data_IF_802802732673
#
_entry.id   IF_802802732673
#
_cell.length_a   1.000
_cell.length_b   1.000
_cell.length_c   1.000
_cell.angle_alpha   90.00
_cell.angle_beta   90.00
_cell.angle_gamma   90.00
#
_symmetry.space_group_name_H-M   'P 1'
#
loop_
_entity.id
_entity.type
_entity.pdbx_description
1 polymer ?
#
# COMPACT_ATOMS: atom_id res chain seq x y z
N UNK A 1 -54.73 61.97 21.54
CA UNK A 1 -53.89 63.10 22.43
C UNK A 1 -52.72 62.39 21.65
N UNK A 2 -51.70 63.09 20.80
CA UNK A 2 -50.68 62.85 20.00
C UNK A 2 -49.35 63.01 21.09
N UNK A 3 -48.58 62.33 20.55
CA UNK A 3 -47.00 62.44 21.05
C UNK A 3 -45.92 61.91 19.67
N UNK A 4 -45.57 62.94 19.38
CA UNK A 4 -44.47 62.88 18.74
C UNK A 4 -43.12 62.47 19.25
N UNK A 5 -42.62 61.64 18.41
CA UNK A 5 -41.16 61.45 18.50
C UNK A 5 -40.56 61.33 17.13
N UNK A 6 -39.41 62.51 17.28
CA UNK A 6 -38.33 62.88 16.34
C UNK A 6 -37.41 61.28 16.29
N UNK A 7 -37.21 61.55 14.58
CA UNK A 7 -35.78 60.37 14.43
C UNK A 7 -35.09 61.56 14.09
N UNK A 8 -33.98 61.29 14.84
CA UNK A 8 -32.75 61.92 14.86
C UNK A 8 -31.36 60.96 13.76
N UNK A 9 -31.48 61.54 12.75
CA UNK A 9 -30.23 60.50 11.80
C UNK A 9 -29.13 60.82 12.18
N UNK A 10 -28.56 60.11 12.70
CA UNK A 10 -26.61 59.92 12.95
C UNK A 10 -25.96 59.79 11.76
N UNK A 11 -25.53 60.09 11.58
CA UNK A 11 -24.40 59.74 10.21
C UNK A 11 -23.34 59.49 10.12
N UNK A 12 -23.30 58.11 10.46
CA UNK A 12 -21.56 57.70 11.05
C UNK A 12 -20.66 57.72 10.05
N UNK A 13 -20.02 58.90 9.15
CA UNK A 13 -18.58 58.84 8.09
C UNK A 13 -17.92 57.61 9.07
N UNK A 14 -17.98 56.17 8.21
CA UNK A 14 -16.76 55.31 8.06
C UNK A 14 -15.86 55.90 7.09
N UNK A 15 -14.26 56.10 7.98
CA UNK A 15 -13.54 56.07 7.28
C UNK A 15 -12.64 54.69 7.33
N UNK A 16 -12.78 54.13 5.68
CA UNK A 16 -11.99 52.86 5.50
C UNK A 16 -11.04 53.14 5.40
N UNK A 17 -10.22 52.40 6.60
CA UNK A 17 -9.21 52.06 7.19
C UNK A 17 -8.64 50.54 6.37
N UNK A 18 -7.78 50.24 4.79
CA UNK A 18 -7.93 48.88 4.32
C UNK A 18 -6.51 48.48 5.54
N UNK A 19 -7.10 47.61 6.36
CA UNK A 19 -6.30 46.44 7.07
C UNK A 19 -6.44 45.60 5.25
N UNK A 20 -5.17 45.61 5.22
CA UNK A 20 -4.55 44.56 3.84
C UNK A 20 -3.46 43.33 5.20
N UNK A 21 -4.48 42.77 5.16
CA UNK A 21 -3.96 41.55 5.83
C UNK A 21 -2.99 40.77 4.24
N UNK A 22 -1.91 40.99 4.34
CA UNK A 22 -0.82 40.05 3.80
C UNK A 22 -0.73 38.67 4.01
N UNK A 23 -1.80 37.56 3.27
CA UNK A 23 -1.86 36.62 3.13
C UNK A 23 -1.24 36.69 1.96
N UNK A 24 0.09 36.41 2.06
CA UNK A 24 1.11 36.32 0.81
C UNK A 24 1.18 34.74 0.57
N UNK A 25 -0.15 34.48 0.10
CA UNK A 25 -0.21 33.04 -1.32
C UNK A 25 0.97 33.48 -2.11
N UNK A 26 2.01 32.86 -1.91
CA UNK A 26 3.46 32.32 -2.40
C UNK A 26 2.75 31.64 -3.62
N UNK A 27 1.75 32.06 -4.60
CA UNK A 27 1.65 31.86 -5.52
C UNK A 27 3.06 31.63 -6.73
N UNK A 28 3.36 30.20 -6.75
CA UNK A 28 4.85 30.47 -8.11
C UNK A 28 4.29 29.92 -9.03
N UNK A 29 4.50 30.44 -9.64
CA UNK A 29 4.25 30.25 -11.18
C UNK A 29 5.03 29.12 -12.12
N UNK A 30 4.11 28.23 -12.72
CA UNK A 30 4.65 26.90 -13.02
C UNK A 30 3.90 25.72 -12.23
N UNK A 31 2.67 25.11 -12.86
CA UNK A 31 2.07 24.10 -12.06
C UNK A 31 3.50 22.64 -12.35
N UNK A 32 4.50 22.96 -11.60
CA UNK A 32 5.31 21.92 -10.94
C UNK A 32 4.53 21.46 -9.53
N UNK A 33 4.01 20.48 -9.22
CA UNK A 33 4.39 19.70 -8.52
C UNK A 33 5.14 19.94 -7.52
N UNK A 34 5.41 20.26 -6.01
CA UNK A 34 7.03 20.91 -5.44
C UNK A 34 7.17 19.15 -5.06
N UNK A 35 8.00 18.44 -5.22
CA UNK A 35 8.30 17.21 -5.13
C UNK A 35 8.98 17.43 -3.31
N UNK A 36 8.86 17.12 -2.68
CA UNK A 36 9.35 17.86 -1.14
C UNK A 36 10.57 17.87 -0.88
N UNK A 37 11.19 19.16 -0.63
CA UNK A 37 12.71 19.19 -0.88
C UNK A 37 12.94 18.20 0.68
N UNK A 38 13.59 16.78 -0.30
CA UNK A 38 14.39 15.89 0.42
C UNK A 38 14.84 14.77 -0.04
N UNK A 39 13.92 14.88 -1.18
CA UNK A 39 14.68 14.05 -2.95
C UNK A 39 15.33 15.18 -3.04
N UNK A 40 17.23 14.66 -2.32
CA UNK A 40 18.42 15.20 -2.78
C UNK A 40 17.86 15.69 -4.45
N UNK A 41 18.40 16.77 -4.76
CA UNK A 41 18.29 17.19 -6.41
C UNK A 41 17.90 15.69 -7.31
N UNK A 42 17.19 15.58 -8.08
CA UNK A 42 16.73 14.41 -8.92
C UNK A 42 18.05 14.76 -10.07
N UNK A 43 18.70 14.42 -9.39
CA UNK A 43 20.36 14.49 -10.67
C UNK A 43 19.41 13.77 -11.91
N UNK A 44 18.94 14.43 -12.83
CA UNK A 44 18.74 14.00 -13.97
C UNK A 44 19.93 12.52 -14.68
N UNK A 45 19.39 11.88 -14.77
CA UNK A 45 20.11 10.25 -14.95
C UNK A 45 21.09 10.83 -16.15
N UNK A 46 22.04 10.42 -16.23
CA UNK A 46 23.26 10.56 -17.17
C UNK A 46 22.48 9.56 -18.52
N UNK A 47 22.05 10.31 -19.87
CA UNK A 47 21.55 9.77 -20.91
C UNK A 47 21.97 8.19 -21.40
N UNK A 48 23.14 7.99 -21.08
CA UNK A 48 23.43 6.46 -21.44
C UNK A 48 23.30 5.95 -20.23
N UNK A 49 23.07 5.76 -19.08
CA UNK A 49 22.50 4.99 -18.12
C UNK A 49 20.49 5.05 -18.27
N UNK A 50 20.09 6.05 -18.61
CA UNK A 50 18.82 6.29 -18.82
C UNK A 50 18.71 5.21 -20.11
N UNK A 51 19.06 5.38 -21.26
CA UNK A 51 19.44 4.80 -22.13
C UNK A 51 19.17 3.10 -21.63
N UNK A 52 20.19 2.79 -21.21
CA UNK A 52 20.68 1.35 -20.53
C UNK A 52 19.08 1.12 -19.73
N UNK A 53 18.61 1.62 -18.32
CA UNK A 53 17.84 1.46 -17.87
C UNK A 53 16.47 1.19 -18.92
N UNK A 54 16.04 2.14 -19.42
CA UNK A 54 14.64 2.33 -20.47
C UNK A 54 15.34 0.61 -21.67
N UNK A 55 16.52 -0.03 -22.69
CA UNK A 55 16.33 -0.59 -23.15
C UNK A 55 16.16 -2.39 -21.92
N UNK A 56 16.74 -2.09 -21.02
CA UNK A 56 16.55 -2.99 -20.16
C UNK A 56 15.18 -3.48 -19.79
N UNK A 57 14.43 -2.67 -19.21
CA UNK A 57 12.91 -2.65 -18.84
C UNK A 57 11.98 -2.68 -20.42
N UNK A 58 12.11 -1.89 -21.47
CA UNK A 58 11.66 -2.40 -22.75
C UNK A 58 11.65 -4.03 -22.98
N UNK A 59 12.89 -4.55 -23.04
CA UNK A 59 13.32 -6.07 -23.34
C UNK A 59 12.36 -6.87 -22.39
N UNK A 60 12.75 -6.81 -21.30
CA UNK A 60 11.67 -7.40 -19.94
C UNK A 60 10.22 -7.08 -20.61
N UNK A 61 9.80 -6.18 -20.45
CA UNK A 61 8.11 -6.12 -21.01
C UNK A 61 7.96 -6.70 -22.13
N UNK A 62 8.52 -6.63 -23.41
CA UNK A 62 8.63 -7.19 -24.73
C UNK A 62 9.19 -8.90 -24.26
N UNK A 63 9.85 -9.44 -24.01
CA UNK A 63 10.18 -10.92 -23.71
C UNK A 63 9.21 -11.73 -23.29
N UNK A 64 8.53 -10.94 -21.94
CA UNK A 64 8.12 -11.40 -20.43
C UNK A 64 6.43 -11.16 -20.78
N UNK A 65 6.23 -10.00 -20.62
CA UNK A 65 5.01 -9.05 -20.30
C UNK A 65 4.04 -9.37 -21.35
N UNK A 66 4.71 -8.98 -22.58
CA UNK A 66 3.33 -8.91 -23.72
C UNK A 66 3.32 -10.00 -24.32
N UNK A 67 4.43 -11.35 -24.46
CA UNK A 67 3.87 -12.46 -25.22
C UNK A 67 2.64 -13.00 -24.15
N UNK A 68 2.94 -12.37 -22.99
CA UNK A 68 2.29 -13.68 -21.81
C UNK A 68 0.65 -12.83 -21.98
N UNK A 69 0.03 -11.97 -23.10
CA UNK A 69 -1.40 -11.24 -23.15
C UNK A 69 -1.43 -10.54 -21.50
N UNK A 70 -0.54 -10.01 -20.92
CA UNK A 70 -0.54 -8.69 -19.99
C UNK A 70 -1.66 -7.75 -20.08
N UNK A 71 -2.19 -7.44 -18.95
CA UNK A 71 -3.16 -6.10 -19.18
C UNK A 71 -2.82 -5.34 -17.87
N UNK A 72 -2.29 -4.53 -18.32
CA UNK A 72 -2.04 -3.60 -16.66
C UNK A 72 -0.77 -2.41 -17.10
N UNK A 73 -0.17 -1.78 -15.96
CA UNK A 73 1.02 -0.75 -15.69
C UNK A 73 2.29 -1.16 -15.40
N UNK A 74 3.13 -1.56 -16.61
CA UNK A 74 4.78 -1.31 -15.68
C UNK A 74 5.23 0.03 -15.72
N UNK A 75 6.03 0.31 -14.53
CA UNK A 75 7.02 1.55 -14.36
C UNK A 75 8.59 0.55 -13.47
N UNK A 76 9.12 1.76 -14.18
CA UNK A 76 10.80 1.36 -13.32
C UNK A 76 11.18 2.75 -13.22
N UNK A 77 11.62 2.82 -12.37
CA UNK A 77 12.59 4.39 -12.21
C UNK A 77 13.94 4.01 -11.23
N UNK A 78 14.58 5.11 -11.47
CA UNK A 78 15.77 4.78 -10.76
C UNK A 78 16.17 6.33 -10.23
N UNK A 79 16.97 6.85 -9.29
CA UNK A 79 16.92 8.02 -8.59
C UNK A 79 15.66 8.98 -8.53
N UNK A 80 14.31 8.26 -8.47
CA UNK A 80 12.91 8.61 -8.53
C UNK A 80 12.82 9.28 -9.35
N UNK A 81 13.44 8.73 -10.56
CA UNK A 81 13.33 9.35 -12.35
C UNK A 81 12.84 8.20 -12.88
N UNK A 82 11.50 8.55 -13.35
CA UNK A 82 10.50 7.24 -14.04
C UNK A 82 11.93 7.04 -15.60
N UNK A 83 11.97 5.87 -15.38
CA UNK A 83 13.20 5.28 -16.75
C UNK A 83 12.32 4.74 -18.26
N UNK A 84 11.18 4.08 -17.40
CA UNK A 84 10.48 2.96 -18.20
C UNK A 84 9.07 3.11 -17.39
N UNK A 85 8.14 3.67 -18.44
CA UNK A 85 6.50 3.11 -18.09
C UNK A 85 5.70 2.94 -19.09
N UNK A 86 5.00 1.97 -19.62
CA UNK A 86 3.89 0.74 -20.01
C UNK A 86 2.66 1.25 -19.33
N UNK A 87 1.79 1.26 -20.41
CA UNK A 87 0.20 1.04 -20.49
C UNK A 87 -0.37 -0.29 -21.02
N UNK A 88 -0.64 -0.87 -21.30
CA UNK A 88 -1.18 -2.03 -22.16
C UNK A 88 -2.62 -2.82 -21.55
N UNK A 89 -3.22 -2.80 -22.84
CA UNK A 89 -4.44 -3.40 -23.10
C UNK A 89 -5.56 -2.26 -22.21
N UNK A 90 -6.79 -3.00 -21.40
CA UNK A 90 -8.21 -2.29 -21.87
C UNK A 90 -8.37 -2.36 -20.28
N UNK A 91 -9.69 -1.41 -19.41
CA UNK A 91 -9.85 -1.06 -18.26
C UNK A 91 -11.18 -1.98 -18.43
N UNK A 92 -11.98 -2.23 -19.16
CA UNK A 92 -12.49 -3.15 -19.45
C UNK A 92 -12.66 -3.75 -21.32
N UNK A 93 -12.86 -4.80 -21.08
CA UNK A 93 -12.30 -5.60 -22.03
C UNK A 93 -13.75 -5.45 -23.14
N UNK A 94 -14.86 -5.44 -22.45
CA UNK A 94 -16.35 -4.89 -23.30
C UNK A 94 -16.44 -3.93 -24.38
N UNK A 95 -15.73 -2.60 -23.88
CA UNK A 95 -15.57 -1.54 -23.69
C UNK A 95 -14.53 -1.07 -24.69
N UNK A 96 -13.51 -2.04 -24.35
CA UNK A 96 -12.01 -1.63 -24.44
C UNK A 96 -11.38 -0.04 -24.51
N UNK A 97 -11.77 0.51 -23.09
CA UNK A 97 -11.13 1.99 -22.86
C UNK A 97 -9.97 1.46 -22.16
N UNK A 98 -8.78 2.11 -23.04
CA UNK A 98 -7.45 1.92 -22.79
C UNK A 98 -7.16 2.07 -21.49
N UNK A 99 -5.96 1.33 -20.94
CA UNK A 99 -5.44 1.98 -19.52
C UNK A 99 -4.89 2.90 -19.62
N UNK A 100 -4.59 4.06 -18.56
CA UNK A 100 -3.73 4.90 -18.92
C UNK A 100 -2.91 5.36 -17.29
N UNK A 101 -1.96 6.25 -17.42
CA UNK A 101 -1.52 6.81 -16.15
C UNK A 101 -2.48 7.00 -14.88
N UNK A 102 -3.84 7.30 -14.53
CA UNK A 102 -4.27 7.72 -13.69
C UNK A 102 -5.75 6.58 -13.91
N UNK A 103 -4.94 5.02 -14.04
CA UNK A 103 -6.11 3.97 -13.74
C UNK A 103 -5.72 3.53 -12.31
N UNK A 104 -6.44 3.16 -11.55
CA UNK A 104 -6.14 2.84 -10.31
C UNK A 104 -6.18 1.12 -10.06
N UNK A 105 -5.73 0.36 -9.83
CA UNK A 105 -5.52 -0.99 -9.90
C UNK A 105 -5.56 -1.71 -8.65
N UNK A 106 -6.39 -2.65 -8.21
CA UNK A 106 -6.24 -3.30 -7.01
C UNK A 106 -5.00 -3.37 -6.79
N UNK A 107 -4.34 -3.35 -4.99
CA UNK A 107 -3.16 -3.39 -4.74
C UNK A 107 -3.21 -5.03 -4.64
N UNK A 108 -4.19 -5.74 -4.05
CA UNK A 108 -3.66 -6.54 -3.80
C UNK A 108 -3.20 -6.78 -2.38
N UNK A 109 -2.05 -7.55 -2.14
CA UNK A 109 -1.26 -7.43 -0.27
C UNK A 109 -0.67 -6.26 -0.70
N UNK A 110 -0.19 -6.12 -1.79
CA UNK A 110 1.03 -4.90 -1.62
C UNK A 110 0.18 -3.75 -0.88
N UNK A 111 -1.23 -3.65 -0.57
CA UNK A 111 -1.81 -3.16 0.37
C UNK A 111 -1.51 -3.26 1.76
N UNK A 112 -0.70 -4.56 2.23
CA UNK A 112 0.03 -4.17 3.21
C UNK A 112 0.92 -3.48 4.14
N UNK A 113 1.45 -3.15 2.84
CA UNK A 113 2.95 -2.05 3.18
C UNK A 113 2.05 -0.64 3.69
N UNK A 114 0.73 -0.59 3.14
CA UNK A 114 0.51 0.97 3.61
C UNK A 114 0.11 0.88 4.98
N UNK A 115 -0.48 -0.78 5.44
CA UNK A 115 -1.50 -0.50 6.54
C UNK A 115 -0.29 -0.75 7.93
N UNK A 116 0.50 -1.67 7.24
CA UNK A 116 1.81 -1.67 8.68
C UNK A 116 2.68 -0.29 8.83
N UNK A 117 3.03 0.60 7.49
CA UNK A 117 3.75 1.61 7.82
C UNK A 117 2.79 2.98 8.23
N UNK A 118 1.10 2.27 8.43
CA UNK A 118 0.02 2.94 9.36
C UNK A 118 0.86 2.72 10.75
N UNK A 119 0.80 1.78 11.35
CA UNK A 119 1.33 1.12 12.41
C UNK A 119 2.82 1.34 13.03
N UNK A 120 3.46 1.70 12.23
CA UNK A 120 4.64 2.03 12.08
C UNK A 120 4.72 3.32 12.68
N UNK A 121 4.23 4.01 12.29
CA UNK A 121 3.42 5.54 12.36
C UNK A 121 3.17 5.99 13.40
N UNK A 122 2.10 5.57 14.10
CA UNK A 122 1.13 5.30 15.39
C UNK A 122 2.49 4.93 16.15
N UNK A 123 3.31 3.80 16.03
CA UNK A 123 4.51 3.60 16.73
C UNK A 123 5.47 4.71 17.35
N UNK A 124 6.17 5.55 15.73
CA UNK A 124 6.69 6.38 16.04
C UNK A 124 6.31 7.65 16.59
N UNK A 125 5.22 8.07 16.63
CA UNK A 125 3.98 8.90 17.06
C UNK A 125 4.05 8.43 19.04
N UNK A 126 4.70 7.40 19.17
CA UNK A 126 4.70 7.41 20.80
C UNK A 126 2.98 7.17 20.68
N UNK A 127 1.87 6.43 20.39
CA UNK A 127 0.72 6.11 20.25
C UNK A 127 -0.11 4.60 20.86
N UNK A 128 1.17 4.14 19.92
CA UNK A 128 1.44 2.60 20.59
C UNK A 128 2.98 1.85 20.74
N UNK A 129 2.98 0.78 21.20
CA UNK A 129 4.10 -0.15 21.29
C UNK A 129 3.71 -1.10 20.78
N UNK A 130 4.72 -1.56 19.27
CA UNK A 130 4.62 -2.98 18.60
C UNK A 130 4.85 -4.23 19.54
N UNK A 131 5.38 -4.07 20.49
CA UNK A 131 5.44 -4.72 21.44
C UNK A 131 4.04 -5.07 22.56
N UNK A 132 2.99 -4.19 22.62
CA UNK A 132 1.69 -4.09 23.29
C UNK A 132 1.02 -5.33 22.37
N UNK A 133 0.29 -6.07 23.92
CA UNK A 133 -0.55 -7.32 22.86
C UNK A 133 -1.63 -6.56 22.63
N UNK A 134 -2.01 -7.24 21.57
CA UNK A 134 -3.38 -6.80 20.49
C UNK A 134 -4.84 -6.59 21.52
N UNK A 135 -4.97 -7.42 22.38
CA UNK A 135 -6.03 -7.05 23.69
C UNK A 135 -5.74 -6.09 24.29
N UNK A 136 -4.45 -5.32 24.15
CA UNK A 136 -5.06 -3.92 24.58
C UNK A 136 -5.55 -2.94 24.15
N UNK A 137 -5.90 -3.56 22.84
CA UNK A 137 -6.52 -2.30 22.12
C UNK A 137 -8.43 -2.77 21.17
N UNK A 138 -8.07 -4.55 21.35
CA UNK A 138 -8.99 -5.39 20.74
C UNK A 138 -9.68 -5.64 21.78
N UNK A 139 -10.96 -5.16 22.16
CA UNK A 139 -11.90 -5.95 23.16
C UNK A 139 -12.41 -7.17 22.85
N UNK A 140 -12.32 -8.13 23.89
CA UNK A 140 -12.43 -9.57 23.59
C UNK A 140 -11.50 -10.84 23.09
N UNK A 141 -10.95 -9.64 22.49
CA UNK A 141 -9.39 -10.56 21.54
C UNK A 141 -8.36 -11.13 22.96
N UNK A 142 -9.00 -12.54 22.97
CA UNK A 142 -7.59 -13.09 24.21
C UNK A 142 -7.48 -14.45 23.91
N UNK A 143 -6.06 -13.81 23.11
CA UNK A 143 -5.54 -14.58 23.02
C UNK A 143 -3.48 -14.22 23.25
N UNK A 144 -2.99 -14.56 24.28
CA UNK A 144 -1.66 -14.23 24.77
C UNK A 144 -0.75 -14.58 24.07
N UNK A 145 0.39 -13.48 24.71
CA UNK A 145 1.43 -13.44 23.13
C UNK A 145 1.37 -12.97 22.41
N UNK A 146 0.22 -12.74 21.52
CA UNK A 146 -0.11 -12.09 20.01
C UNK A 146 0.08 -10.69 20.42
N UNK A 147 1.09 -9.88 19.99
CA UNK A 147 1.47 -8.44 19.70
C UNK A 147 1.28 -8.00 18.37
N UNK A 148 1.09 -6.52 18.57
CA UNK A 148 1.20 -5.77 17.32
C UNK A 148 2.17 -5.80 16.02
N UNK A 149 3.75 -6.36 16.62
CA UNK A 149 4.63 -6.86 16.12
C UNK A 149 4.26 -8.19 15.29
N UNK A 150 4.02 -9.06 16.28
CA UNK A 150 3.28 -10.09 15.35
C UNK A 150 2.42 -10.51 14.83
N UNK A 151 1.90 -9.73 14.48
CA UNK A 151 0.76 -9.22 13.30
C UNK A 151 1.80 -8.55 12.21
N UNK A 152 2.38 -7.69 12.33
CA UNK A 152 2.58 -6.91 11.48
C UNK A 152 4.15 -8.42 10.29
N UNK A 153 4.90 -9.06 11.46
CA UNK A 153 5.48 -10.08 10.92
C UNK A 153 4.93 -11.37 10.49
N UNK A 154 3.87 -11.84 10.22
CA UNK A 154 3.45 -12.77 10.39
C UNK A 154 3.54 -13.82 11.31
N UNK A 155 3.95 -14.05 12.74
CA UNK A 155 4.18 -14.50 13.46
C UNK A 155 3.37 -14.90 14.50
N UNK A 156 2.27 -14.36 14.26
CA UNK A 156 0.72 -14.37 15.13
C UNK A 156 0.58 -15.53 15.55
N UNK A 157 0.18 -16.68 14.55
CA UNK A 157 0.13 -18.24 14.52
C UNK A 157 -1.64 -18.09 13.96
N UNK A 158 -2.25 -17.31 13.87
CA UNK A 158 -3.41 -17.06 14.06
C UNK A 158 -4.17 -17.82 12.63
N UNK A 159 -5.35 -18.61 12.71
CA UNK A 159 -5.62 -18.73 10.81
C UNK A 159 -6.16 -17.55 10.32
N UNK A 160 -5.96 -18.09 9.12
CA UNK A 160 -6.44 -17.37 8.26
C UNK A 160 -7.89 -17.00 7.71
N UNK A 161 -8.75 -15.90 7.69
CA UNK A 161 -9.74 -15.94 7.79
C UNK A 161 -10.44 -16.37 6.45
N UNK A 162 -9.81 -15.94 5.31
CA UNK A 162 -9.77 -16.53 4.13
C UNK A 162 -10.61 -17.73 3.78
N UNK A 163 -9.96 -18.47 4.43
CA UNK A 163 -10.23 -20.24 4.88
C UNK A 163 -11.20 -20.24 5.77
N UNK A 164 -10.41 -20.17 6.74
CA UNK A 164 -11.46 -20.82 8.42
C UNK A 164 -12.89 -20.43 8.62
N UNK A 165 -13.23 -18.95 7.97
CA UNK A 165 -14.65 -18.24 8.14
C UNK A 165 -15.57 -19.24 7.33
N UNK A 166 -14.97 -19.80 6.18
CA UNK A 166 -15.72 -20.43 5.12
C UNK A 166 -15.87 -22.37 5.92
N UNK A 167 -14.77 -22.64 6.47
CA UNK A 167 -15.13 -24.17 6.57
C UNK A 167 -15.76 -24.03 8.24
N UNK A 168 -15.62 -23.40 8.39
CA UNK A 168 -16.65 -23.08 9.91
C UNK A 168 -18.15 -22.31 9.60
N UNK A 169 -18.51 -22.89 8.49
CA UNK A 169 -20.39 -22.07 8.08
C UNK A 169 -20.47 -20.85 8.03
N UNK A 170 -19.44 -19.64 7.66
CA UNK A 170 -20.07 -18.38 7.46
C UNK A 170 -20.88 -18.18 5.88
N UNK A 171 -21.81 -17.61 6.55
CA UNK A 171 -23.26 -17.43 5.29
C UNK A 171 -22.22 -16.45 4.38
N UNK A 172 -22.16 -16.60 2.93
CA UNK A 172 -21.75 -16.31 1.56
C UNK A 172 -22.37 -15.09 1.42
N UNK A 173 -23.48 -15.32 1.51
CA UNK A 173 -24.74 -13.89 0.85
C UNK A 173 -24.31 -12.39 1.96
N UNK A 174 -24.06 -13.00 3.05
CA UNK A 174 -23.48 -11.51 3.62
C UNK A 174 -21.42 -11.41 3.64
N UNK A 175 -21.48 -10.30 3.18
CA UNK A 175 -19.98 -10.04 3.21
C UNK A 175 -19.32 -9.87 4.63
N UNK A 176 -18.34 -10.29 4.35
CA UNK A 176 -16.93 -10.24 5.73
C UNK A 176 -16.76 -8.54 6.02
N UNK A 177 -17.03 -8.52 7.01
CA UNK A 177 -16.21 -6.79 7.69
C UNK A 177 -14.99 -7.04 8.33
N UNK A 178 -13.84 -6.18 8.94
CA UNK A 178 -12.92 -6.37 9.40
C UNK A 178 -13.53 -6.85 11.17
N UNK A 179 -15.03 -6.45 11.56
CA UNK A 179 -15.34 -6.78 12.89
C UNK A 179 -15.78 -7.87 12.85
N UNK A 180 -16.07 -8.88 11.53
CA UNK A 180 -16.92 -9.89 11.73
C UNK A 180 -15.51 -10.62 11.84
N UNK A 181 -14.48 -10.54 11.14
CA UNK A 181 -13.25 -11.17 11.51
C UNK A 181 -12.76 -10.90 13.22
N UNK A 182 -12.77 -10.44 13.76
CA UNK A 182 -12.86 -10.22 14.86
C UNK A 182 -13.62 -10.97 16.24
N UNK A 183 -14.98 -10.57 15.75
CA UNK A 183 -15.71 -11.59 16.21
C UNK A 183 -15.96 -12.87 16.22
N UNK A 184 -15.74 -13.06 14.98
CA UNK A 184 -15.71 -15.01 14.88
C UNK A 184 -14.41 -15.56 15.48
N UNK A 185 -13.26 -15.09 15.44
CA UNK A 185 -11.84 -15.34 16.53
C UNK A 185 -12.20 -15.17 17.83
N UNK A 186 -13.24 -14.29 18.54
CA UNK A 186 -13.29 -14.33 19.94
C UNK A 186 -14.34 -16.05 20.14
N UNK A 187 -15.85 -15.46 18.72
CA UNK A 187 -16.43 -16.71 19.53
C UNK A 187 -15.82 -17.77 19.64
N UNK A 188 -15.44 -18.35 18.13
CA UNK A 188 -14.41 -19.69 17.82
C UNK A 188 -13.23 -20.07 18.29
N UNK A 189 -12.80 -19.08 19.39
CA UNK A 189 -11.72 -19.21 19.98
C UNK A 189 -11.11 -20.86 20.65
N UNK A 190 -12.14 -21.69 21.11
CA UNK A 190 -12.19 -23.00 21.65
C UNK A 190 -12.12 -24.15 20.34
N UNK A 191 -12.61 -23.67 19.24
CA UNK A 191 -12.56 -24.73 17.75
C UNK A 191 -11.56 -24.29 16.72
N UNK A 192 -10.57 -23.20 16.89
CA UNK A 192 -9.67 -22.71 15.98
C UNK A 192 -8.44 -23.68 16.04
N UNK A 193 -7.55 -24.00 15.59
CA UNK A 193 -6.22 -24.27 16.12
C UNK A 193 -5.36 -22.82 15.66
N UNK A 194 -4.68 -22.40 16.73
CA UNK A 194 -3.99 -21.03 16.90
C UNK A 194 -2.62 -21.72 16.98
N UNK A 195 -1.37 -21.44 16.44
CA UNK A 195 -0.17 -21.45 16.63
C UNK A 195 0.53 -21.07 17.79
N UNK A 196 1.66 -21.27 18.22
CA UNK A 196 2.36 -20.45 19.29
C UNK A 196 2.84 -19.30 18.64
N UNK A 197 2.57 -18.17 19.34
CA UNK A 197 2.95 -16.74 18.89
C UNK A 197 4.62 -16.68 18.95
N UNK A 198 5.07 -16.00 17.39
CA UNK A 198 6.86 -15.71 17.22
C UNK A 198 7.24 -17.12 17.17
N UNK A 199 6.62 -18.32 16.74
CA UNK A 199 7.72 -19.03 16.90
C UNK A 199 7.80 -19.36 14.98
N UNK A 200 6.75 -19.46 14.28
CA UNK A 200 6.84 -19.44 13.00
C UNK A 200 6.75 -18.90 11.70
N UNK A 201 7.27 -18.08 11.12
CA UNK A 201 6.61 -17.06 10.05
C UNK A 201 5.46 -18.28 9.45
N UNK A 202 4.12 -17.26 8.93
CA UNK A 202 2.99 -18.06 8.68
C UNK A 202 2.46 -16.84 8.05
N UNK A 203 2.10 -16.73 6.48
CA UNK A 203 1.43 -15.50 6.19
C UNK A 203 0.20 -15.99 6.29
N UNK A 204 -0.55 -14.44 6.73
CA UNK A 204 -1.93 -14.55 7.50
C UNK A 204 -2.63 -13.41 7.06
N UNK A 205 -3.36 -13.64 6.33
CA UNK A 205 -4.48 -12.15 6.34
C UNK A 205 -5.07 -11.49 7.83
N UNK A 206 -5.49 -12.70 8.17
CA UNK A 206 -6.36 -11.92 9.46
C UNK A 206 -5.51 -10.59 10.53
N UNK A 207 -4.08 -11.42 10.07
CA UNK A 207 -3.16 -10.33 10.62
C UNK A 207 -2.98 -8.48 10.60
N UNK A 208 -3.79 -8.63 9.17
CA UNK A 208 -3.78 -7.23 8.72
C UNK A 208 -4.98 -6.92 8.62
N UNK A 209 -6.17 -7.33 8.67
CA UNK A 209 -7.08 -6.91 9.26
C UNK A 209 -7.53 -6.35 10.50
N UNK A 210 -6.77 -7.50 11.69
CA UNK A 210 -6.87 -6.71 12.63
C UNK A 210 -5.99 -5.57 12.73
N UNK A 211 -4.73 -5.59 12.49
CA UNK A 211 -3.89 -4.57 12.91
C UNK A 211 -4.95 -2.93 11.89
N UNK A 212 -5.75 -3.42 10.69
CA UNK A 212 -6.91 -1.90 10.66
C UNK A 212 -7.50 -1.74 11.64
N UNK A 213 -8.16 -2.37 12.59
CA UNK A 213 -9.23 -1.97 13.70
C UNK A 213 -7.94 -1.54 14.84
N UNK A 214 -6.79 -2.01 14.64
CA UNK A 214 -6.24 -1.41 15.83
C UNK A 214 -5.73 0.45 14.99
N UNK A 215 -5.47 0.15 14.31
CA UNK A 215 -5.53 1.63 13.43
C UNK A 215 -6.47 2.30 14.07
N UNK A 216 -7.36 2.03 13.76
CA UNK A 216 -8.80 2.51 13.86
C UNK A 216 -8.93 2.81 15.61
N UNK A 217 -8.40 2.24 16.56
CA UNK A 217 -8.93 2.04 18.08
C UNK A 217 -8.23 3.41 18.65
N UNK A 218 -7.16 3.11 17.45
CA UNK A 218 -5.25 3.55 18.33
C UNK A 218 -5.85 5.40 18.04
N UNK A 219 -5.77 5.61 16.40
CA UNK A 219 -6.08 6.77 15.94
C UNK A 219 -7.48 7.94 16.43
N UNK A 220 -8.44 6.88 16.67
CA UNK A 220 -9.87 7.57 16.35
C UNK A 220 -10.54 7.87 15.19
N UNK A 221 -9.76 7.13 13.96
CA UNK A 221 -10.31 7.32 13.15
C UNK A 221 -10.31 6.16 12.15
N UNK A 222 -11.42 6.36 10.84
CA UNK A 222 -11.52 5.24 10.42
C UNK A 222 -10.60 4.92 9.68
N UNK A 223 -10.08 3.46 9.12
CA UNK A 223 -8.91 3.09 8.39
C UNK A 223 -8.79 4.28 7.21
N UNK A 224 -10.03 4.38 6.07
CA UNK A 224 -9.21 5.05 5.42
C UNK A 224 -9.23 6.20 4.81
N UNK A 225 -9.77 7.11 5.99
CA UNK A 225 -9.30 8.63 6.54
C UNK A 225 -8.04 8.82 6.58
N UNK A 226 -7.71 7.69 8.15
CA UNK A 226 -6.60 7.77 8.51
C UNK A 226 -5.25 7.51 7.17
N UNK A 227 -5.69 6.39 6.31
CA UNK A 227 -4.62 6.40 5.54
C UNK A 227 -4.84 7.76 4.38
N UNK A 228 -5.57 8.09 3.93
CA UNK A 228 -6.14 9.29 3.46
C UNK A 228 -5.42 10.43 3.49
N UNK A 229 -5.19 10.79 4.81
CA UNK A 229 -4.78 11.83 5.44
C UNK A 229 -3.57 12.12 6.32
N UNK A 230 -3.03 11.01 6.57
CA UNK A 230 -1.57 10.75 6.60
C UNK A 230 -0.45 10.27 5.84
N UNK A 231 -1.00 9.90 4.83
CA UNK A 231 -0.16 9.27 3.32
C UNK A 231 -0.92 10.18 2.15
N UNK A 232 -1.94 9.68 1.88
CA UNK A 232 -2.46 9.72 0.13
C UNK A 232 -2.15 11.50 -0.31
N UNK A 233 -3.08 12.21 1.06
CA UNK A 233 -2.94 13.69 0.69
C UNK A 233 -1.84 14.29 0.34
N UNK A 234 -1.33 14.27 1.94
CA UNK A 234 0.12 14.76 1.51
C UNK A 234 1.16 14.26 0.66
N UNK A 235 0.85 13.56 0.37
CA UNK A 235 2.05 12.85 -0.87
C UNK A 235 1.37 12.93 -2.18
N UNK A 236 0.45 13.77 -2.43
CA UNK A 236 -0.52 14.19 -3.66
C UNK A 236 -0.76 12.67 -4.58
N UNK A 237 -0.93 11.86 -3.61
CA UNK A 237 -1.65 10.21 -4.16
C UNK A 237 -2.59 10.13 -4.59
N UNK A 238 -3.61 10.93 -5.80
CA UNK A 238 -4.43 11.73 -5.67
C UNK A 238 -5.64 9.97 -6.51
N UNK A 239 -4.82 9.58 -7.04
CA UNK A 239 -5.70 7.88 -7.70
C UNK A 239 -5.35 6.88 -6.74
N UNK A 240 -4.77 7.10 -5.32
CA UNK A 240 -4.97 6.02 -4.50
C UNK A 240 -5.83 6.42 -3.26
N UNK A 241 -6.66 5.30 -3.07
CA UNK A 241 -8.10 5.16 -2.31
C UNK A 241 -7.92 3.70 -1.46
N UNK A 242 -8.97 3.62 -0.53
CA UNK A 242 -9.32 2.38 0.20
C UNK A 242 -10.63 1.77 -0.52
N UNK A 243 -10.63 0.83 -0.72
CA UNK A 243 -12.20 0.47 -1.21
C UNK A 243 -13.33 0.46 -0.34
N UNK A 244 -14.38 0.93 -0.64
CA UNK A 244 -15.72 1.14 0.07
C UNK A 244 -16.77 0.73 -1.28
N UNK A 245 -17.81 -0.51 -0.46
CA UNK A 245 -18.54 -0.80 -1.73
C UNK A 245 -19.58 -0.04 -2.22
N UNK A 246 -20.05 1.59 -1.94
CA UNK A 246 -19.86 2.31 -2.92
C UNK A 246 -19.15 2.63 -4.14
N UNK A 247 -18.15 2.10 -4.01
CA UNK A 247 -17.02 1.96 -5.55
C UNK A 247 -17.46 1.40 -6.16
N UNK A 248 -17.82 0.21 -5.85
CA UNK A 248 -17.92 -1.04 -6.19
C UNK A 248 -18.37 -0.83 -8.17
N UNK A 249 -18.83 0.23 -8.78
CA UNK A 249 -19.59 0.42 -10.13
C UNK A 249 -18.22 0.88 -10.49
N UNK A 250 -17.26 1.56 -10.09
CA UNK A 250 -16.38 2.52 -10.11
C UNK A 250 -14.87 2.28 -10.33
N UNK A 251 -14.60 1.14 -9.69
CA UNK A 251 -13.45 0.61 -9.81
C UNK A 251 -13.34 -0.61 -10.53
N UNK A 252 -11.75 -0.62 -11.03
CA UNK A 252 -11.28 -1.08 -11.99
C UNK A 252 -11.66 -2.62 -12.27
N UNK A 253 -12.50 -2.87 -13.05
CA UNK A 253 -12.75 -4.97 -12.90
C UNK A 253 -11.59 -5.52 -13.08
N UNK A 254 -11.74 -6.34 -12.33
CA UNK A 254 -10.82 -8.26 -12.77
C UNK A 254 -11.19 -9.15 -13.47
N UNK A 255 -9.79 -9.71 -13.87
CA UNK A 255 -10.19 -10.35 -14.94
C UNK A 255 -9.25 -11.82 -14.54
N UNK A 256 -10.30 -13.45 -14.68
CA UNK A 256 -9.36 -14.30 -15.12
C UNK A 256 -8.25 -14.10 -15.91
N UNK A 257 -7.47 -15.69 -16.51
CA UNK A 257 -6.82 -16.01 -17.64
C UNK A 257 -7.58 -15.36 -19.18
N UNK A 258 -8.66 -16.22 -18.80
CA UNK A 258 -9.88 -16.08 -20.11
C UNK A 258 -10.34 -15.15 -20.53
N UNK A 259 -9.91 -13.70 -19.69
CA UNK A 259 -10.52 -12.30 -19.94
C UNK A 259 -12.06 -12.60 -19.22
N UNK A 260 -12.74 -13.51 -18.37
CA UNK A 260 -13.91 -13.69 -17.84
C UNK A 260 -13.32 -12.52 -17.10
N UNK A 261 -14.88 -11.39 -16.29
CA UNK A 261 -15.17 -10.84 -15.38
C UNK A 261 -15.09 -11.73 -13.71
N UNK A 262 -14.35 -11.52 -13.03
CA UNK A 262 -14.20 -12.21 -11.55
C UNK A 262 -15.39 -11.15 -11.02
N UNK A 263 -16.21 -11.73 -10.42
CA UNK A 263 -16.89 -11.23 -9.43
C UNK A 263 -16.59 -10.79 -8.20
N UNK A 264 -17.53 -9.68 -7.46
CA UNK A 264 -17.13 -9.39 -6.05
C UNK A 264 -17.38 -10.94 -5.44
N UNK A 265 -16.70 -10.94 -3.69
CA UNK A 265 -17.16 -11.71 -3.38
C UNK A 265 -17.34 -11.64 -1.68
N UNK A 266 -17.91 -12.06 -0.90
CA UNK A 266 -18.24 -12.36 0.62
C UNK A 266 -16.84 -11.48 1.07
N UNK A 267 -16.05 -11.36 0.79
CA UNK A 267 -14.35 -11.17 1.48
C UNK A 267 -14.30 -9.97 1.27
N UNK A 268 -14.63 -9.34 0.04
CA UNK A 268 -13.98 -7.95 -0.57
C UNK A 268 -14.12 -6.96 0.29
N UNK A 269 -14.75 -6.81 1.17
CA UNK A 269 -15.13 -5.79 1.69
C UNK A 269 -14.19 -5.57 2.91
N UNK A 270 -13.43 -6.33 3.07
CA UNK A 270 -12.02 -6.63 4.67
C UNK A 270 -11.10 -5.94 3.97
N UNK A 271 -11.03 -4.96 4.82
CA UNK A 271 -9.43 -3.84 3.98
C UNK A 271 -8.24 -4.24 5.20
N UNK A 272 -7.15 -3.72 4.96
CA UNK A 272 -5.78 -3.57 5.54
C UNK A 272 -5.15 -4.83 4.77
N UNK A 273 -5.64 -5.72 4.95
CA UNK A 273 -4.79 -7.32 3.82
C UNK A 273 -4.59 -6.94 2.65
N UNK A 274 -6.02 -6.31 1.98
CA UNK A 274 -5.84 -5.62 0.80
C UNK A 274 -6.89 -5.11 0.12
N UNK A 275 -7.57 -4.59 -1.03
CA UNK A 275 -8.56 -2.99 -0.74
C UNK A 275 -8.10 -1.83 -1.01
N UNK A 276 -6.65 -1.49 -1.34
CA UNK A 276 -6.18 -0.30 -1.82
C UNK A 276 -6.21 -0.28 -3.29
N UNK A 277 -6.60 0.63 -3.65
CA UNK A 277 -6.75 0.88 -5.20
C UNK A 277 -5.44 1.93 -5.37
N UNK A 278 -4.56 2.21 -6.33
CA UNK A 278 -3.47 3.04 -6.92
C UNK A 278 -2.99 3.01 -8.06
N UNK A 279 -2.31 4.18 -8.53
CA UNK A 279 -1.65 3.46 -9.75
C UNK A 279 -0.02 3.69 -9.59
N UNK A 280 0.77 3.34 -10.86
CA UNK A 280 1.77 2.84 -10.96
C UNK A 280 2.55 4.64 -10.32
N UNK A 281 2.51 5.73 -11.03
CA UNK A 281 3.04 6.96 -10.54
C UNK A 281 2.70 7.47 -9.01
N UNK A 282 1.31 6.76 -8.59
CA UNK A 282 1.00 7.20 -7.16
C UNK A 282 1.73 6.11 -5.93
N UNK A 283 2.58 5.37 -6.26
CA UNK A 283 3.08 4.05 -5.90
C UNK A 283 4.60 4.08 -5.84
N UNK A 284 4.59 5.09 -7.22
CA UNK A 284 6.40 5.97 -6.75
C UNK A 284 6.24 6.96 -6.33
N UNK A 285 5.28 7.75 -5.73
CA UNK A 285 5.30 8.99 -4.81
C UNK A 285 5.21 8.15 -3.42
N UNK A 286 4.84 7.20 -3.04
CA UNK A 286 4.99 6.19 -1.99
C UNK A 286 6.31 5.84 -1.62
N UNK A 287 7.34 5.56 -2.59
CA UNK A 287 8.51 4.54 -2.79
C UNK A 287 9.50 5.87 -2.48
N UNK A 288 9.29 7.14 -3.16
CA UNK A 288 10.10 8.40 -2.71
C UNK A 288 10.20 8.64 -1.56
N UNK A 289 8.80 8.60 -1.14
CA UNK A 289 8.59 9.03 0.58
C UNK A 289 9.05 8.37 1.31
N UNK A 290 8.76 7.35 1.26
CA UNK A 290 9.92 5.85 1.68
C UNK A 290 11.57 5.73 1.62
N UNK A 291 11.58 6.87 1.39
CA UNK A 291 13.14 6.81 0.94
C UNK A 291 13.93 8.02 1.30
N UNK A 292 13.05 9.00 1.13
CA UNK A 292 13.61 10.68 1.78
C UNK A 292 13.60 10.69 3.11
N UNK A 293 12.87 9.55 3.49
CA UNK A 293 12.77 9.88 5.29
C UNK A 293 11.68 11.05 5.49
N UNK A 294 10.78 11.77 4.58
CA UNK A 294 10.38 12.66 5.13
C UNK A 294 8.87 12.33 5.83
N UNK A 295 8.70 11.48 5.95
CA UNK A 295 7.24 10.75 6.55
C UNK A 295 7.58 9.87 7.58
N UNK A 296 8.70 9.03 7.84
CA UNK A 296 9.62 7.97 8.28
C UNK A 296 10.82 8.30 9.42
N UNK A 297 11.14 8.23 10.15
CA UNK A 297 12.18 8.22 10.93
C UNK A 297 13.41 7.27 10.37
N UNK A 298 14.41 7.35 10.56
CA UNK A 298 15.15 6.29 9.58
C UNK A 298 15.41 4.75 10.30
N UNK A 299 15.25 5.22 12.01
CA UNK A 299 14.96 4.25 13.19
C UNK A 299 13.83 3.23 12.21
N UNK A 300 12.65 3.90 12.35
CA UNK A 300 11.35 3.07 11.84
C UNK A 300 11.47 2.30 10.55
N UNK A 301 12.43 3.04 9.69
CA UNK A 301 12.41 2.13 8.25
C UNK A 301 13.53 1.20 8.97
N UNK A 302 14.37 1.38 9.60
CA UNK A 302 15.45 0.19 9.76
C UNK A 302 14.54 -0.93 10.36
N UNK A 303 13.94 -0.57 11.20
CA UNK A 303 13.03 -1.87 11.87
C UNK A 303 12.31 -2.04 11.05
N UNK A 304 11.32 -1.58 9.91
CA UNK A 304 10.32 -2.31 8.69
C UNK A 304 11.27 -3.26 7.93
N UNK A 305 12.46 -2.37 7.84
CA UNK A 305 13.34 -3.32 6.99
C UNK A 305 14.50 -4.41 7.37
N UNK A 306 14.01 -4.88 8.60
CA UNK A 306 14.42 -5.73 9.50
C UNK A 306 14.18 -6.92 9.47
N UNK A 307 15.04 -8.11 9.07
CA UNK A 307 14.32 -9.72 9.35
C UNK A 307 14.21 -10.29 10.34
N UNK A 308 12.91 -10.76 10.22
CA UNK A 308 12.37 -11.61 11.74
C UNK A 308 12.03 -13.00 11.67
N UNK A 309 12.27 -13.96 10.22
CA UNK A 309 12.23 -15.41 10.66
C UNK A 309 13.46 -15.20 9.62
N UNK A 310 14.15 -16.27 10.50
CA UNK A 310 15.58 -17.23 10.17
C UNK A 310 15.19 -19.06 10.20
N UNK A 311 13.95 -18.46 10.30
CA UNK A 311 13.69 -20.58 10.50
C UNK A 311 14.31 -21.27 9.58
N UNK A 312 14.40 -20.83 8.43
CA UNK A 312 14.96 -21.42 6.83
C UNK A 312 16.15 -20.79 6.59
N UNK A 313 17.32 -21.71 6.03
CA UNK A 313 18.36 -20.50 5.23
C UNK A 313 17.61 -20.20 4.27
N UNK A 314 18.63 -18.97 3.63
CA UNK A 314 18.24 -18.24 2.22
C UNK A 314 17.91 -16.58 2.75
N UNK A 315 17.97 -16.16 1.45
CA UNK A 315 18.00 -15.04 1.76
C UNK A 315 16.22 -13.88 1.63
N UNK A 316 15.30 -15.44 1.92
CA UNK A 316 14.01 -14.60 1.87
C UNK A 316 13.83 -14.07 3.34
N UNK A 317 13.04 -13.39 3.84
CA UNK A 317 12.37 -12.87 5.34
C UNK A 317 11.30 -12.19 4.83
N UNK A 318 11.14 -11.55 5.87
CA UNK A 318 9.85 -10.75 6.33
C UNK A 318 10.18 -9.60 7.40
N UNK A 319 9.85 -8.55 7.02
CA UNK A 319 10.34 -7.65 7.98
C UNK A 319 8.90 -7.07 8.47
N UNK A 320 8.17 -6.15 8.93
CA UNK A 320 7.26 -5.40 9.39
C UNK A 320 6.34 -4.61 8.05
N UNK A 321 5.41 -5.55 7.98
CA UNK A 321 4.98 -5.83 6.48
C UNK A 321 5.22 -5.68 5.21
N UNK A 322 7.17 -6.09 5.20
CA UNK A 322 7.66 -6.17 3.76
C UNK A 322 8.65 -7.29 3.73
N UNK A 323 8.09 -8.47 2.69
CA UNK A 323 9.42 -9.07 2.17
C UNK A 323 10.52 -8.60 1.81
N UNK A 324 11.04 -9.68 1.95
CA UNK A 324 12.42 -8.97 1.87
C UNK A 324 13.45 -9.72 1.36
N UNK A 325 14.11 -9.42 0.88
CA UNK A 325 15.67 -10.46 0.27
C UNK A 325 16.81 -9.28 0.97
N UNK A 326 17.74 -10.12 1.96
CA UNK A 326 18.88 -10.50 2.67
C UNK A 326 20.05 -11.12 2.44
N UNK A 327 20.88 -10.07 1.57
CA UNK A 327 21.83 -11.07 0.98
C UNK A 327 23.64 -10.94 1.71
N UNK A 328 24.31 -11.68 1.52
CA UNK A 328 25.15 -11.36 2.41
C UNK A 328 26.10 -10.11 2.52
N UNK A 329 26.25 -9.67 1.91
CA UNK A 329 27.16 -8.21 1.48
C UNK A 329 26.19 -7.33 2.06
N UNK A 330 24.92 -7.16 2.59
CA UNK A 330 24.25 -6.50 3.35
C UNK A 330 23.13 -5.70 1.96
N UNK A 331 23.32 -6.05 1.33
CA UNK A 331 22.08 -5.63 0.10
C UNK A 331 20.69 -5.78 0.38
N UNK A 332 19.68 -5.44 0.38
CA UNK A 332 18.44 -5.91 0.74
C UNK A 332 17.53 -5.33 -0.23
N UNK A 333 16.64 -6.10 -0.71
CA UNK A 333 15.42 -5.90 -1.16
C UNK A 333 14.25 -5.59 -0.98
N UNK A 334 13.58 -4.91 -0.62
CA UNK A 334 12.08 -4.64 0.16
C UNK A 334 11.45 -4.47 -0.99
N UNK A 335 10.20 -5.31 -1.00
CA UNK A 335 8.88 -5.40 -1.85
C UNK A 335 7.58 -6.32 -1.03
N UNK A 336 6.75 -6.43 -2.36
CA UNK A 336 5.54 -7.13 -1.74
C UNK A 336 4.87 -7.22 -2.45
N UNK A 337 4.75 -8.40 -3.29
CA UNK A 337 3.96 -8.91 -4.01
C UNK A 337 2.32 -9.05 -3.71
N UNK A 338 1.44 -8.96 -4.87
CA UNK A 338 -0.28 -9.25 -4.39
C UNK A 338 -0.77 -10.11 -5.76
N UNK A 339 -2.15 -10.86 -4.76
CA UNK A 339 -2.78 -11.80 -5.62
C UNK A 339 -4.01 -11.51 -4.88
N UNK A 340 -5.15 -11.36 -5.75
CA UNK A 340 -6.50 -11.52 -5.19
C UNK A 340 -7.54 -11.49 -6.97
N UNK A 341 -8.43 -12.15 -6.75
CA UNK A 341 -9.03 -12.59 -8.02
C UNK A 341 -8.23 -12.39 -9.16
N UNK A 342 -8.17 -11.93 -10.50
CA UNK A 342 -7.54 -11.62 -11.56
C UNK A 342 -6.52 -10.31 -11.35
N UNK A 343 -6.23 -9.52 -10.50
CA UNK A 343 -4.92 -8.91 -9.73
C UNK A 343 -4.04 -9.48 -9.36
N UNK A 344 -3.17 -8.95 -9.94
CA UNK A 344 -1.33 -9.27 -9.87
C UNK A 344 -0.57 -8.32 -9.64
N UNK A 345 0.10 -8.22 -9.04
CA UNK A 345 1.08 -7.07 -8.76
C UNK A 345 2.08 -7.21 -8.00
N UNK A 346 2.91 -6.09 -8.36
CA UNK A 346 4.69 -6.45 -8.00
C UNK A 346 4.84 -4.72 -7.54
N UNK A 347 5.45 -4.68 -6.34
CA UNK A 347 5.76 -3.30 -5.91
C UNK A 347 7.25 -3.67 -5.04
N UNK A 348 8.60 -3.40 -5.47
CA UNK A 348 9.50 -4.12 -5.39
C UNK A 348 10.63 -2.85 -5.45
N UNK A 349 11.08 -2.56 -4.40
CA UNK A 349 12.79 -1.42 -4.19
C UNK A 349 13.68 -1.93 -3.41
N UNK A 350 14.61 -1.56 -4.82
CA UNK A 350 15.89 -2.12 -4.31
C UNK A 350 16.64 -0.56 -4.25
N UNK A 351 16.92 -0.92 -2.25
CA UNK A 351 16.67 0.24 -1.71
C UNK A 351 18.23 0.80 -1.96
N UNK A 352 19.46 -0.22 -1.97
CA UNK A 352 21.10 0.29 -2.32
C UNK A 352 20.61 0.36 -3.60
N UNK A 353 20.58 0.32 -4.47
CA UNK A 353 20.63 1.09 -5.90
C UNK A 353 19.60 2.11 -6.01
N UNK A 354 18.46 2.41 -5.36
CA UNK A 354 17.80 3.16 -5.38
C UNK A 354 16.66 3.50 -6.51
N UNK A 355 16.37 1.96 -7.28
CA UNK A 355 15.58 1.55 -8.67
C UNK A 355 14.72 0.68 -7.85
N UNK A 356 13.70 1.50 -8.25
CA UNK A 356 11.83 1.19 -8.18
C UNK A 356 11.27 0.36 -9.38
N UNK A 357 10.60 -1.36 -9.09
CA UNK A 357 9.52 -1.69 -10.34
C UNK A 357 8.54 -2.00 -9.82
N UNK A 358 7.22 -1.58 -10.65
CA UNK A 358 6.15 -1.66 -10.29
C UNK A 358 5.82 -2.28 -11.58
N UNK A 359 4.69 -3.21 -11.08
CA UNK A 359 3.37 -3.89 -12.42
C UNK A 359 2.51 -3.89 -11.47
N UNK A 360 1.17 -3.66 -12.42
CA UNK A 360 -0.28 -3.85 -12.00
C UNK A 360 -1.09 -4.28 -12.94
N UNK A 361 -1.80 -5.49 -12.84
CA UNK A 361 -2.59 -6.26 -13.65
C UNK A 361 -3.59 -6.47 -12.85
N UNK A 362 -4.62 -6.22 -13.69
CA UNK A 362 -6.33 -6.24 -13.49
C UNK A 362 -6.84 -7.50 -14.31
N UNK A 363 -5.75 -8.38 -15.18
CA UNK A 363 -6.13 -9.61 -15.30
C UNK A 363 -4.69 -10.92 -15.07
N UNK A 364 -5.83 -11.88 -14.64
CA UNK A 364 -4.48 -12.69 -14.30
C UNK A 364 -3.40 -13.20 -14.54
N UNK A 365 -1.94 -13.06 -14.47
CA UNK A 365 -1.05 -13.36 -15.11
C UNK A 365 0.01 -13.00 -14.14
N UNK A 366 0.58 -14.57 -13.83
CA UNK A 366 1.93 -15.01 -13.12
C UNK A 366 3.07 -14.70 -13.73
N UNK A 367 3.32 -13.99 -15.14
CA UNK A 367 4.23 -13.70 -15.84
C UNK A 367 5.14 -12.13 -15.26
N UNK A 368 3.92 -11.19 -14.43
CA UNK A 368 4.58 -10.36 -13.99
C UNK A 368 5.38 -10.83 -12.29
N UNK A 369 5.36 -11.87 -11.73
CA UNK A 369 6.81 -11.75 -10.76
C UNK A 369 7.91 -12.38 -11.27
N UNK A 370 8.27 -12.44 -12.87
CA UNK A 370 9.80 -12.39 -13.43
C UNK A 370 10.12 -11.17 -13.41
N UNK A 371 9.61 -10.09 -12.92
CA UNK A 371 10.17 -8.83 -12.31
C UNK A 371 11.26 -8.48 -11.56
N UNK A 372 11.55 -10.33 -11.07
CA UNK A 372 12.94 -10.30 -10.35
C UNK A 372 14.14 -10.58 -11.70
N UNK A 373 13.68 -11.24 -12.30
CA UNK A 373 15.01 -10.86 -13.91
C UNK A 373 15.67 -9.19 -14.20
N UNK A 374 14.56 -7.92 -13.71
CA UNK A 374 14.96 -6.69 -14.29
C UNK A 374 15.93 -6.33 -12.70
N UNK A 375 16.14 -6.90 -11.52
CA UNK A 375 16.78 -6.79 -10.67
C UNK A 375 18.83 -6.55 -10.89
N UNK A 376 18.79 -7.49 -11.41
CA UNK A 376 20.53 -7.59 -12.15
C UNK A 376 20.89 -5.99 -12.61
N UNK A 377 19.91 -5.82 -13.19
CA UNK A 377 20.49 -4.77 -14.52
C UNK A 377 21.05 -3.42 -13.34
N UNK A 378 20.23 -3.37 -11.68
CA UNK A 378 20.33 -2.15 -11.20
C UNK A 378 21.10 -2.68 -10.13
N UNK A 379 21.89 -3.86 -10.06
CA UNK A 379 23.13 -4.13 -9.23
C UNK A 379 23.41 -5.40 -9.11
N UNK A 380 24.58 -6.02 -8.33
CA UNK A 380 24.67 -7.34 -7.91
C UNK A 380 23.90 -8.37 -7.04
N UNK A 381 22.40 -8.53 -7.53
CA UNK A 381 21.09 -9.83 -7.11
C UNK A 381 21.63 -10.97 -7.33
N UNK A 382 22.59 -11.19 -7.66
CA UNK A 382 22.68 -12.91 -8.01
C UNK A 382 22.91 -13.78 -6.62
N UNK A 383 22.03 -14.54 -6.35
CA UNK A 383 21.69 -15.35 -5.71
C UNK A 383 20.84 -17.11 -5.57
N UNK A 384 21.40 -17.88 -4.43
CA UNK A 384 20.57 -18.96 -4.54
C UNK A 384 18.99 -18.89 -3.64
N UNK A 385 17.75 -18.13 -4.65
CA UNK A 385 16.72 -17.68 -3.55
C UNK A 385 15.79 -16.79 -4.01
N UNK A 386 16.26 -16.41 -5.56
CA UNK A 386 15.30 -15.57 -6.13
C UNK A 386 14.64 -16.64 -7.20
N UNK A 387 14.72 -18.05 -6.86
CA UNK A 387 13.92 -19.01 -7.89
C UNK A 387 12.85 -19.32 -7.63
N UNK A 388 12.63 -19.47 -6.07
CA UNK A 388 11.23 -20.20 -5.91
C UNK A 388 10.07 -19.41 -5.89
N UNK A 389 8.87 -20.20 -6.03
CA UNK A 389 7.25 -19.47 -6.43
C UNK A 389 7.07 -18.69 -4.81
N UNK A 390 6.33 -17.82 -4.51
CA UNK A 390 6.03 -17.16 -3.54
C UNK A 390 4.92 -17.23 -3.31
#
# INVERSE_FOLDING_TARGET
MMKNLAITLIICIILGGCFASSDKRIVDNAGKSKVPAGAGDATTLPKAEFDKYYKVSESFYDLYLKPSGFNGAMLVAKNGQIVYEKYSGFKTFELKDSLDMNTPFHLASVSKTFTGMAVCKLWEDGKLSIDDEVSKFLAGFNYPGITVKTLLNHRSGLPNYVHVMEEKGWDKDHGVTNQDVLNFLIENKKKLSVGRPDRNFTYCNTNYALLALVIEKVSGMKYNDFLRTTFFEPLGMKNTFVYAPELEHSVLPSYNWKKQKEPFTYLDIVYGDKNIYSTTRDLLKWDIALTTGNIFKPETLAAAYSGYSFERKGVKNYGLSWRLYLYPDNKKIVYHNGWWHGNNTVFTRLVDDSATVIILGNKYNRRIYDAKKLYTAFGNYDGDGVGGED
#
